data_IF_543320112437
#
_entry.id   IF_543320112437
#
_cell.length_a   1.000
_cell.length_b   1.000
_cell.length_c   1.000
_cell.angle_alpha   90.00
_cell.angle_beta   90.00
_cell.angle_gamma   90.00
#
_symmetry.space_group_name_H-M   'P 1'
#
loop_
_entity.id
_entity.type
_entity.pdbx_description
1 polymer ?
#
# COMPACT_ATOMS: atom_id res chain seq x y z
N UNK A 1 5.60 -31.26 19.84
CA UNK A 1 5.57 -32.11 18.61
C UNK A 1 4.98 -30.49 18.23
N UNK A 2 6.20 -29.75 17.35
CA UNK A 2 6.21 -28.54 16.81
C UNK A 2 5.10 -28.72 15.76
N UNK A 3 3.71 -27.80 16.31
CA UNK A 3 2.93 -27.57 15.24
C UNK A 3 3.28 -26.52 13.89
N UNK A 4 3.98 -26.84 12.94
CA UNK A 4 5.04 -26.30 12.28
C UNK A 4 3.20 -25.54 11.56
N UNK A 5 3.72 -24.38 11.51
CA UNK A 5 2.43 -23.20 11.04
C UNK A 5 2.37 -23.71 9.57
N UNK A 6 1.96 -24.40 9.23
CA UNK A 6 1.68 -24.15 7.13
C UNK A 6 0.88 -22.91 7.18
N UNK A 7 1.01 -22.34 6.09
CA UNK A 7 0.86 -21.22 5.59
C UNK A 7 -0.87 -21.91 5.06
N UNK A 8 -1.65 -21.76 6.04
CA UNK A 8 -3.42 -21.68 6.23
C UNK A 8 -3.71 -21.97 5.06
N UNK A 9 -4.78 -22.30 5.04
CA UNK A 9 -5.49 -22.43 3.39
C UNK A 9 -6.02 -21.13 2.90
N UNK A 10 -6.44 -20.18 4.45
CA UNK A 10 -6.27 -18.96 4.12
C UNK A 10 -5.53 -17.69 3.29
N UNK A 11 -4.31 -17.92 4.29
CA UNK A 11 -2.98 -17.14 3.81
C UNK A 11 -2.92 -17.17 1.85
N UNK A 12 -2.87 -19.00 1.88
CA UNK A 12 -2.38 -19.25 -0.08
C UNK A 12 -3.73 -18.39 -0.58
N UNK A 13 -4.95 -18.81 0.02
CA UNK A 13 -6.03 -17.80 -0.70
C UNK A 13 -6.25 -15.82 -0.84
N UNK A 14 -6.00 -15.87 0.17
CA UNK A 14 -5.37 -14.12 0.28
C UNK A 14 -4.05 -14.20 -0.47
N UNK A 15 -2.81 -14.63 -1.34
CA UNK A 15 -2.07 -14.26 -2.08
C UNK A 15 -2.47 -14.66 -3.09
N UNK A 16 -3.16 -15.43 -3.21
CA UNK A 16 -3.94 -15.39 -4.81
C UNK A 16 -4.44 -14.60 -5.06
N UNK A 17 -5.34 -14.23 -4.26
CA UNK A 17 -6.48 -13.13 -4.34
C UNK A 17 -5.46 -11.68 -5.09
N UNK A 18 -4.63 -11.59 -4.04
CA UNK A 18 -3.73 -10.35 -4.48
C UNK A 18 -2.28 -10.63 -5.65
N UNK A 19 -3.06 -11.53 -6.18
CA UNK A 19 -1.99 -12.28 -7.64
C UNK A 19 -0.57 -12.33 -7.62
N UNK A 20 -0.24 -13.31 -6.17
CA UNK A 20 0.91 -13.98 -5.63
C UNK A 20 0.76 -15.17 -5.93
N UNK A 21 1.38 -15.73 -6.18
CA UNK A 21 2.24 -17.33 -6.27
C UNK A 21 2.30 -17.64 -4.69
N UNK A 22 1.78 -18.21 -3.52
CA UNK A 22 1.83 -19.02 -2.42
C UNK A 22 3.47 -19.35 -2.39
N UNK A 23 4.28 -19.78 -1.64
CA UNK A 23 5.49 -20.38 -1.14
C UNK A 23 5.36 -20.64 0.26
N UNK A 24 6.34 -21.84 0.18
CA UNK A 24 6.17 -22.76 1.44
C UNK A 24 7.36 -22.13 2.38
N UNK A 25 7.32 -21.03 3.32
CA UNK A 25 7.34 -20.36 4.04
C UNK A 25 7.07 -20.30 5.45
N UNK A 26 8.14 -20.16 6.32
CA UNK A 26 7.35 -20.20 8.24
C UNK A 26 8.00 -19.08 8.49
N UNK A 27 9.48 -18.80 8.09
CA UNK A 27 10.25 -17.70 8.37
C UNK A 27 11.07 -17.36 6.96
N UNK A 28 11.58 -15.98 7.09
CA UNK A 28 12.51 -15.18 6.23
C UNK A 28 13.67 -14.81 6.84
N UNK A 29 14.89 -14.67 6.34
CA UNK A 29 16.35 -13.82 6.66
C UNK A 29 16.13 -12.57 6.13
N UNK A 30 16.43 -11.69 6.81
CA UNK A 30 16.53 -10.32 6.63
C UNK A 30 17.98 -10.40 6.45
N UNK A 31 18.26 -9.04 6.08
CA UNK A 31 19.95 -8.50 6.18
C UNK A 31 20.62 -7.98 7.14
N UNK A 32 20.08 -8.23 8.00
CA UNK A 32 20.54 -7.99 9.45
C UNK A 32 20.38 -10.23 10.48
N UNK A 33 20.30 -11.25 9.08
CA UNK A 33 20.95 -12.34 9.50
C UNK A 33 19.65 -12.50 10.88
N UNK A 34 18.36 -11.78 10.78
CA UNK A 34 17.35 -12.08 12.06
C UNK A 34 16.49 -13.15 11.33
N UNK A 35 16.32 -14.17 11.46
CA UNK A 35 14.93 -14.58 10.97
C UNK A 35 13.19 -13.75 11.49
N UNK A 36 12.95 -14.12 10.59
CA UNK A 36 11.30 -13.39 10.90
C UNK A 36 10.35 -14.38 10.71
N UNK A 37 9.15 -14.23 11.73
CA UNK A 37 8.48 -15.22 11.55
C UNK A 37 7.43 -14.90 10.50
N UNK A 38 6.90 -15.88 9.77
CA UNK A 38 5.87 -15.03 8.83
C UNK A 38 4.78 -16.26 8.90
N UNK A 39 3.29 -15.70 8.34
CA UNK A 39 2.01 -16.25 8.08
C UNK A 39 2.08 -17.00 6.79
N UNK A 40 2.16 -16.36 6.22
CA UNK A 40 2.19 -16.85 4.33
C UNK A 40 3.21 -15.74 3.38
N UNK A 41 3.97 -16.66 2.66
CA UNK A 41 4.65 -15.82 1.28
C UNK A 41 4.01 -15.62 0.06
N UNK A 42 4.08 -14.56 -0.27
CA UNK A 42 3.75 -14.81 -2.38
C UNK A 42 4.91 -14.16 -2.68
N UNK A 43 5.00 -14.83 -3.84
CA UNK A 43 5.92 -14.15 -4.72
C UNK A 43 5.31 -13.97 -6.27
N UNK A 44 5.42 -12.67 -6.36
CA UNK A 44 4.92 -11.90 -8.27
C UNK A 44 6.14 -11.86 -8.99
N UNK A 45 6.61 -12.69 -9.32
CA UNK A 45 7.51 -12.78 -10.42
C UNK A 45 7.58 -11.49 -11.72
N UNK A 46 5.86 -11.66 -11.95
CA UNK A 46 6.25 -10.65 -13.44
C UNK A 46 6.33 -9.44 -13.06
N UNK A 47 6.28 -9.37 -11.85
CA UNK A 47 5.73 -7.44 -11.21
C UNK A 47 7.10 -7.28 -10.15
N UNK A 48 8.04 -8.50 -10.04
CA UNK A 48 9.15 -8.34 -8.89
C UNK A 48 8.35 -8.11 -8.05
N UNK A 49 7.52 -8.69 -6.73
CA UNK A 49 7.16 -8.38 -5.73
C UNK A 49 6.72 -9.48 -4.71
N UNK A 50 7.52 -9.32 -3.63
CA UNK A 50 7.45 -10.42 -2.55
C UNK A 50 6.27 -10.28 -1.64
N UNK A 51 4.90 -10.23 -1.65
CA UNK A 51 4.04 -10.22 -0.48
C UNK A 51 4.44 -10.90 0.88
N UNK A 52 4.17 -10.36 1.82
CA UNK A 52 4.82 -10.99 3.02
C UNK A 52 3.67 -10.78 4.36
N UNK A 53 2.66 -12.54 4.90
CA UNK A 53 2.31 -11.79 5.59
C UNK A 53 2.69 -12.10 7.42
N UNK A 54 3.40 -10.61 7.90
CA UNK A 54 3.80 -10.87 8.83
C UNK A 54 3.31 -11.87 9.81
N UNK A 55 3.96 -12.01 11.16
CA UNK A 55 3.49 -12.37 12.69
C UNK A 55 3.73 -11.66 13.76
N UNK A 56 4.10 -10.06 13.04
CA UNK A 56 4.63 -9.47 14.05
C UNK A 56 3.70 -8.88 14.98
N UNK A 57 3.30 -8.21 15.95
CA UNK A 57 2.64 -7.61 16.67
C UNK A 57 1.91 -6.75 16.90
N UNK A 58 3.13 -5.61 16.18
CA UNK A 58 3.18 -4.14 16.10
C UNK A 58 3.24 -3.62 14.42
N UNK A 59 2.88 -2.35 13.99
CA UNK A 59 3.04 -2.07 12.98
C UNK A 59 4.18 -1.42 12.68
N UNK A 60 5.54 -1.30 13.84
CA UNK A 60 6.98 -0.49 13.77
C UNK A 60 7.73 -1.67 13.88
N UNK A 61 7.31 -2.80 14.08
CA UNK A 61 7.89 -4.20 14.19
C UNK A 61 7.94 -4.88 12.70
N UNK A 62 6.41 -4.44 12.13
CA UNK A 62 6.29 -4.60 10.66
C UNK A 62 7.11 -4.30 9.75
N UNK A 63 6.88 -2.78 10.30
CA UNK A 63 7.85 -1.65 9.17
C UNK A 63 9.37 -2.17 9.33
N UNK A 64 10.10 -2.30 10.34
CA UNK A 64 11.77 -3.06 10.78
C UNK A 64 11.38 -4.36 9.87
N UNK A 65 10.67 -5.32 10.05
CA UNK A 65 10.63 -6.60 9.03
C UNK A 65 10.61 -6.23 7.35
N UNK A 66 9.92 -5.39 6.92
CA UNK A 66 9.87 -4.85 5.71
C UNK A 66 11.16 -4.36 5.11
N UNK A 67 11.41 -3.75 5.91
CA UNK A 67 12.61 -2.52 5.75
C UNK A 67 14.28 -3.46 5.57
N UNK A 68 14.26 -4.84 6.83
CA UNK A 68 14.80 -5.43 6.68
C UNK A 68 14.94 -6.50 5.12
N UNK A 69 13.71 -7.12 5.17
CA UNK A 69 13.91 -7.93 3.88
C UNK A 69 13.98 -7.15 2.85
N UNK A 70 13.49 -5.85 2.56
CA UNK A 70 13.98 -5.28 1.91
C UNK A 70 15.08 -4.81 1.27
N UNK A 71 16.04 -4.93 2.05
CA UNK A 71 17.28 -4.59 2.06
C UNK A 71 17.61 -5.71 1.65
N UNK A 72 17.56 -7.22 1.94
CA UNK A 72 18.37 -8.50 1.59
C UNK A 72 17.78 -9.00 0.33
N UNK A 73 16.36 -8.25 0.17
CA UNK A 73 15.74 -8.97 -1.53
C UNK A 73 16.04 -7.60 -2.23
N UNK A 74 17.15 -7.13 -2.79
CA UNK A 74 17.12 -6.30 -3.81
C UNK A 74 16.51 -5.81 -5.16
N UNK A 75 16.27 -7.18 -5.65
CA UNK A 75 15.67 -7.36 -6.93
C UNK A 75 14.21 -7.32 -6.86
N UNK A 76 13.42 -7.30 -5.85
CA UNK A 76 12.13 -7.40 -5.62
C UNK A 76 11.51 -6.46 -4.34
N UNK A 77 10.68 -5.84 -4.65
CA UNK A 77 9.59 -4.99 -3.49
C UNK A 77 9.06 -5.89 -2.95
N UNK A 78 9.73 -5.60 -1.21
CA UNK A 78 8.62 -6.17 -0.27
C UNK A 78 7.59 -5.82 0.21
N UNK A 79 6.37 -6.26 0.16
CA UNK A 79 4.86 -5.81 0.64
C UNK A 79 4.59 -6.83 1.98
N UNK A 80 4.44 -5.74 2.57
CA UNK A 80 4.41 -6.19 4.20
C UNK A 80 2.53 -5.86 4.36
N UNK A 81 1.52 -7.42 4.74
CA UNK A 81 0.68 -7.31 5.19
C UNK A 81 1.10 -7.60 6.70
N UNK A 82 -0.12 -7.06 7.36
CA UNK A 82 -0.44 -7.58 9.23
C UNK A 82 -1.62 -8.21 9.25
N UNK A 83 -1.94 -9.08 10.63
CA UNK A 83 -2.87 -9.26 10.59
C UNK A 83 -3.20 -8.31 11.91
N UNK A 84 -4.43 -7.91 11.71
CA UNK A 84 -4.35 -6.57 12.96
C UNK A 84 -5.87 -6.85 13.91
N UNK A 85 -5.62 -6.72 14.79
CA UNK A 85 -6.65 -7.42 15.76
C UNK A 85 -8.11 -6.53 16.00
N UNK A 86 -7.36 -4.80 16.01
CA UNK A 86 -8.31 -3.94 16.46
C UNK A 86 -8.14 -2.55 15.62
N UNK A 87 -9.10 -1.38 15.73
CA UNK A 87 -9.17 -0.17 15.02
C UNK A 87 -7.82 0.94 15.55
N UNK A 88 -7.19 0.58 16.60
CA UNK A 88 -6.11 1.24 16.89
C UNK A 88 -4.85 0.54 16.11
N UNK A 89 -4.72 -0.52 16.16
CA UNK A 89 -3.84 -1.64 15.24
C UNK A 89 -3.42 -1.25 13.79
N UNK A 90 -5.08 -1.06 13.88
CA UNK A 90 -5.70 -0.64 11.79
C UNK A 90 -4.57 1.20 11.18
N UNK A 91 -4.98 1.36 12.50
CA UNK A 91 -4.49 2.47 12.22
C UNK A 91 -3.10 2.72 12.57
N UNK A 92 -2.53 2.21 13.33
CA UNK A 92 -0.53 2.53 13.58
C UNK A 92 0.23 1.81 12.49
N UNK A 93 -1.42 0.59 11.97
CA UNK A 93 -0.38 -0.07 9.97
C UNK A 93 -1.02 1.04 9.09
N UNK A 94 -1.58 1.43 8.73
CA UNK A 94 -2.13 3.26 8.01
C UNK A 94 -0.84 3.84 8.10
N UNK A 95 -0.80 4.42 9.30
CA UNK A 95 0.44 5.62 9.72
C UNK A 95 1.87 4.75 8.85
N UNK A 96 2.38 3.71 9.44
CA UNK A 96 3.24 2.83 9.18
C UNK A 96 3.60 2.66 7.66
N UNK A 97 2.54 2.74 6.77
CA UNK A 97 2.83 2.40 5.52
C UNK A 97 2.73 0.76 5.00
N UNK A 98 1.71 -0.27 6.28
CA UNK A 98 1.55 -0.96 6.66
C UNK A 98 0.30 -1.53 5.98
N UNK A 99 0.04 -2.43 4.98
CA UNK A 99 -1.40 -2.97 4.98
C UNK A 99 -1.78 -3.56 6.13
N UNK A 100 -2.79 -3.36 6.86
CA UNK A 100 -3.91 -4.25 8.05
C UNK A 100 -4.40 -4.87 7.16
N UNK A 101 -4.63 -6.32 8.04
CA UNK A 101 -5.62 -6.77 7.43
C UNK A 101 -6.63 -7.66 9.09
N UNK A 102 -7.59 -6.98 8.83
CA UNK A 102 -8.27 -7.60 10.36
C UNK A 102 -9.78 -8.33 9.86
N UNK A 103 -9.34 -9.27 10.64
CA UNK A 103 -10.58 -10.75 10.05
C UNK A 103 -12.01 -9.66 10.79
N UNK A 104 -11.87 -8.84 11.89
CA UNK A 104 -13.14 -8.13 12.56
C UNK A 104 -13.91 -7.24 11.63
N UNK A 105 -13.02 -6.82 10.34
CA UNK A 105 -13.90 -5.97 9.41
C UNK A 105 -14.59 -6.97 8.59
N UNK A 106 -14.22 -8.43 8.33
CA UNK A 106 -14.97 -9.06 7.55
C UNK A 106 -16.40 -9.94 8.24
N UNK A 107 -17.16 -10.01 7.56
CA UNK A 107 -18.83 -10.55 7.69
C UNK A 107 -18.34 -12.29 7.64
N UNK A 108 -18.74 -12.93 8.43
CA UNK A 108 -18.62 -14.45 8.66
C UNK A 108 -18.34 -15.40 7.35
N UNK A 109 -19.41 -15.23 6.32
CA UNK A 109 -19.53 -15.60 5.19
C UNK A 109 -18.19 -15.41 4.38
N UNK A 110 -17.53 -13.61 4.12
CA UNK A 110 -16.42 -13.69 3.50
C UNK A 110 -15.08 -14.49 4.23
N UNK A 111 -14.92 -14.43 5.30
CA UNK A 111 -14.25 -15.33 6.27
C UNK A 111 -14.29 -16.74 5.43
N UNK A 112 -15.48 -17.32 5.41
CA UNK A 112 -15.45 -18.69 4.55
C UNK A 112 -15.06 -18.58 3.70
N UNK A 113 -15.77 -17.73 2.30
CA UNK A 113 -15.38 -17.66 1.32
C UNK A 113 -13.61 -17.90 0.81
N UNK A 114 -13.00 -17.27 1.80
CA UNK A 114 -11.41 -17.45 1.96
C UNK A 114 -10.84 -18.48 2.25
N UNK A 115 -11.39 -18.98 3.54
CA UNK A 115 -10.99 -20.68 4.19
C UNK A 115 -10.98 -21.38 3.37
N UNK A 116 -12.06 -21.37 2.32
CA UNK A 116 -12.54 -22.66 1.19
C UNK A 116 -11.25 -23.16 0.83
N UNK A 117 -11.29 -24.78 0.79
CA UNK A 117 -10.27 -25.10 0.13
C UNK A 117 -10.79 -24.75 -1.32
N UNK A 118 -9.60 -24.63 -2.15
CA UNK A 118 -10.30 -24.37 -3.84
C UNK A 118 -11.07 -23.36 -3.63
N UNK A 119 -11.16 -22.48 -2.77
CA UNK A 119 -11.54 -20.91 -3.16
C UNK A 119 -11.83 -20.05 -4.28
N UNK A 120 -12.56 -19.72 -4.73
CA UNK A 120 -12.79 -18.69 -6.78
C UNK A 120 -12.29 -17.89 -5.73
N UNK A 121 -10.83 -17.27 -6.88
CA UNK A 121 -10.23 -16.58 -6.12
C UNK A 121 -10.48 -15.09 -7.03
N UNK A 122 -11.01 -15.35 -7.89
CA UNK A 122 -11.78 -13.84 -8.62
C UNK A 122 -13.30 -13.46 -7.63
N UNK A 123 -13.80 -14.82 -7.03
CA UNK A 123 -14.98 -14.02 -5.64
C UNK A 123 -14.14 -13.46 -4.68
N UNK A 124 -12.93 -14.01 -4.39
CA UNK A 124 -12.13 -13.41 -2.92
C UNK A 124 -11.80 -11.89 -3.51
N UNK A 125 -11.15 -11.96 -4.46
CA UNK A 125 -10.74 -10.82 -4.78
C UNK A 125 -11.87 -9.94 -5.14
N UNK A 126 -13.16 -9.50 -5.80
CA UNK A 126 -14.17 -9.10 -5.88
C UNK A 126 -14.61 -8.47 -4.24
N UNK A 127 -14.61 -9.25 -3.54
CA UNK A 127 -14.60 -9.22 -1.82
C UNK A 127 -13.57 -8.02 -1.33
N UNK A 128 -11.66 -8.32 -1.87
CA UNK A 128 -10.94 -7.71 -1.02
C UNK A 128 -11.00 -6.35 -1.71
N UNK A 129 -11.61 -5.83 -3.17
CA UNK A 129 -12.39 -4.53 -3.98
C UNK A 129 -13.52 -3.73 -3.53
N UNK A 130 -14.51 -4.39 -2.81
CA UNK A 130 -15.61 -3.96 -2.05
C UNK A 130 -14.71 -3.59 -0.78
N UNK A 131 -14.02 -4.16 0.38
CA UNK A 131 -13.57 -3.66 1.04
C UNK A 131 -12.47 -3.22 1.02
N UNK A 132 -12.15 -1.74 0.10
CA UNK A 132 -10.85 -1.07 -0.30
C UNK A 132 -9.44 -1.84 0.00
N UNK A 133 -9.45 -3.08 0.37
CA UNK A 133 -8.27 -3.70 0.45
C UNK A 133 -6.95 -4.14 -0.64
N UNK A 134 -7.86 -4.38 -1.65
CA UNK A 134 -7.25 -4.72 -2.98
C UNK A 134 -6.60 -3.58 -4.05
N UNK A 135 -7.03 -2.25 -3.33
CA UNK A 135 -6.64 -1.04 -3.81
C UNK A 135 -5.20 -0.62 -3.14
N UNK A 136 -4.81 -1.35 -1.72
CA UNK A 136 -3.41 -1.51 -1.27
C UNK A 136 -2.31 -1.77 -2.28
N UNK A 137 -2.78 -3.25 -2.92
CA UNK A 137 -2.21 -3.37 -4.06
C UNK A 137 -1.99 -3.20 -5.09
N UNK A 138 -3.11 -2.33 -5.76
CA UNK A 138 -3.79 -2.56 -7.08
C UNK A 138 -4.65 -1.01 -6.74
N UNK A 139 -3.52 0.04 -6.48
CA UNK A 139 -3.96 1.26 -6.38
C UNK A 139 -5.00 2.01 -7.73
N UNK A 140 -5.42 2.53 -7.34
CA UNK A 140 -6.70 3.40 -8.88
C UNK A 140 -5.66 4.68 -8.83
N UNK A 141 -5.03 5.10 -9.74
CA UNK A 141 -4.11 6.17 -9.80
C UNK A 141 -5.10 7.78 -9.58
N UNK A 142 -6.00 7.98 -9.88
CA UNK A 142 -6.46 9.09 -9.98
C UNK A 142 -7.27 9.47 -8.35
N UNK A 143 -7.40 8.38 -7.54
CA UNK A 143 -7.51 8.39 -5.83
C UNK A 143 -6.30 8.53 -5.22
N UNK A 144 -5.27 8.06 -5.75
CA UNK A 144 -3.77 8.47 -5.28
C UNK A 144 -3.49 9.72 -5.33
N UNK A 145 -3.55 10.06 -6.74
CA UNK A 145 -2.85 11.53 -7.14
C UNK A 145 -4.08 12.45 -6.07
N UNK A 146 -5.74 12.63 -6.02
CA UNK A 146 -6.22 13.43 -4.96
C UNK A 146 -5.29 13.27 -3.61
N UNK A 147 -5.42 12.17 -2.84
CA UNK A 147 -4.43 11.52 -1.54
C UNK A 147 -3.29 12.42 -2.12
N UNK A 148 -2.79 12.64 -2.67
CA UNK A 148 -1.16 13.22 -3.02
C UNK A 148 -0.97 14.59 -2.68
N UNK A 149 -2.13 15.24 -3.40
CA UNK A 149 -2.81 16.71 -3.66
C UNK A 149 -3.18 17.02 -2.47
N UNK A 150 -4.13 16.07 -1.74
CA UNK A 150 -4.74 16.69 -0.60
C UNK A 150 -3.73 16.95 0.87
N UNK A 151 -2.19 15.92 0.83
CA UNK A 151 -1.61 15.99 1.89
C UNK A 151 -0.51 18.09 1.62
N UNK A 152 -0.74 18.28 0.55
CA UNK A 152 -0.20 19.11 0.21
C UNK A 152 1.61 19.02 -0.09
N UNK A 153 2.14 17.75 0.38
CA UNK A 153 3.42 17.84 0.21
C UNK A 153 4.16 17.48 -1.33
N UNK A 154 2.97 17.44 -2.38
CA UNK A 154 3.43 17.40 -3.92
C UNK A 154 2.88 18.50 -4.46
N UNK A 155 2.74 19.79 -4.10
CA UNK A 155 2.39 21.08 -4.85
C UNK A 155 2.25 21.03 -6.17
N UNK A 156 3.52 20.64 -6.99
CA UNK A 156 3.24 21.02 -8.29
C UNK A 156 3.29 19.59 -9.38
N UNK A 157 2.25 19.90 -9.95
CA UNK A 157 1.93 18.76 -10.91
C UNK A 157 3.72 17.94 -11.58
N UNK A 158 4.67 18.08 -11.47
CA UNK A 158 6.08 17.16 -12.03
C UNK A 158 6.16 16.26 -10.85
N UNK A 159 5.66 16.94 -9.54
CA UNK A 159 6.37 16.61 -8.65
C UNK A 159 5.61 15.11 -8.55
N UNK A 160 4.17 15.90 -8.27
CA UNK A 160 2.58 14.33 -7.93
C UNK A 160 3.16 13.57 -9.02
N UNK A 161 3.32 13.72 -10.83
CA UNK A 161 4.17 12.73 -11.86
C UNK A 161 4.84 11.82 -11.61
N UNK A 162 6.15 12.11 -11.02
CA UNK A 162 7.05 11.80 -10.40
C UNK A 162 7.06 10.74 -9.32
N UNK A 163 5.82 11.01 -8.34
CA UNK A 163 4.99 9.89 -7.46
C UNK A 163 4.46 9.05 -7.96
N UNK A 164 3.68 8.93 -8.78
CA UNK A 164 2.57 7.99 -9.87
C UNK A 164 3.60 7.00 -10.49
N UNK A 165 4.69 8.24 -11.49
CA UNK A 165 5.55 6.97 -12.39
C UNK A 165 6.28 6.41 -11.60
N UNK A 166 6.82 6.10 -10.17
CA UNK A 166 7.34 5.60 -9.25
C UNK A 166 6.69 4.32 -8.29
N UNK A 167 4.72 5.03 -8.21
CA UNK A 167 4.42 3.98 -7.57
C UNK A 167 4.68 2.52 -7.45
N UNK A 168 4.60 2.06 -9.25
CA UNK A 168 4.52 0.86 -9.58
C UNK A 168 6.13 -0.12 -8.92
N UNK A 169 6.91 0.37 -9.26
CA UNK A 169 8.16 0.13 -8.79
C UNK A 169 8.71 0.10 -7.28
N UNK A 170 7.09 0.21 -6.27
CA UNK A 170 7.48 0.44 -5.12
C UNK A 170 6.69 -0.88 -4.66
N UNK A 171 6.00 -2.07 -6.33
CA UNK A 171 5.25 -3.16 -5.75
C UNK A 171 3.84 -3.09 -5.99
N UNK A 172 3.49 -1.82 -6.13
CA UNK A 172 1.91 -1.56 -5.82
C UNK A 172 1.39 -1.04 -7.80
N UNK A 173 1.32 -1.59 -9.00
CA UNK A 173 0.90 -1.66 -9.81
C UNK A 173 0.04 -0.99 -9.88
N UNK A 174 -0.93 -0.09 -10.85
CA UNK A 174 -1.58 0.52 -10.82
C UNK A 174 -3.29 -0.35 -11.00
N UNK A 175 -4.24 -0.10 -10.65
CA UNK A 175 -5.45 -0.48 -10.89
C UNK A 175 -6.14 -0.13 -12.04
N UNK A 176 -7.23 -0.25 -12.07
CA UNK A 176 -8.16 0.88 -13.00
C UNK A 176 -8.44 2.46 -12.26
N UNK A 177 -8.69 2.97 -13.00
CA UNK A 177 -9.34 4.24 -12.42
C UNK A 177 -11.29 4.15 -11.75
N UNK A 178 -10.86 4.76 -10.45
CA UNK A 178 -12.43 4.52 -9.75
C UNK A 178 -13.67 5.61 -9.44
N UNK A 179 -12.71 6.98 -10.03
CA UNK A 179 -13.06 8.57 -10.44
C UNK A 179 -14.17 8.66 -11.95
N UNK A 180 -12.99 8.00 -12.50
CA UNK A 180 -13.00 7.97 -14.27
C UNK A 180 -13.32 7.35 -15.34
N UNK A 181 -14.14 7.15 -15.77
CA UNK A 181 -14.22 5.67 -16.38
C UNK A 181 -13.32 5.11 -17.81
N UNK A 182 -11.88 6.46 -18.06
CA UNK A 182 -11.22 6.06 -18.73
C UNK A 182 -9.80 6.50 -18.33
N UNK A 183 -8.94 5.34 -19.05
CA UNK A 183 -7.63 5.55 -18.86
C UNK A 183 -7.27 6.72 -19.08
N UNK A 184 -6.44 7.87 -18.34
CA UNK A 184 -5.82 8.44 -19.33
C UNK A 184 -4.27 8.36 -18.74
N UNK A 185 -3.17 9.58 -19.71
CA UNK A 185 -2.20 9.76 -19.35
C UNK A 185 -2.26 10.34 -17.83
N UNK A 186 -1.47 10.50 -16.95
CA UNK A 186 -1.08 11.44 -15.46
C UNK A 186 -1.14 12.75 -16.19
N UNK A 187 -1.12 13.24 -17.40
CA UNK A 187 -0.97 14.93 -17.06
C UNK A 187 -2.64 14.94 -17.38
N UNK A 188 -3.19 14.55 -18.47
CA UNK A 188 -4.64 14.21 -19.00
C UNK A 188 -5.91 14.20 -17.49
N UNK A 189 -5.05 13.10 -16.73
CA UNK A 189 -6.60 12.51 -15.68
C UNK A 189 -6.08 13.49 -14.42
N UNK A 190 -4.77 14.52 -14.24
CA UNK A 190 -4.88 15.71 -13.75
C UNK A 190 -5.50 17.33 -14.18
N UNK A 191 -6.06 17.12 -15.61
CA UNK A 191 -7.22 18.02 -15.96
C UNK A 191 -8.11 17.48 -16.17
N UNK A 192 -8.53 16.21 -16.35
CA UNK A 192 -10.08 16.09 -16.04
C UNK A 192 -10.40 15.28 -14.38
N UNK A 193 -9.14 15.55 -13.59
CA UNK A 193 -9.60 16.03 -11.66
C UNK A 193 -9.78 17.31 -11.98
N UNK A 194 -9.56 18.25 -12.55
CA UNK A 194 -9.87 19.56 -12.54
C UNK A 194 -11.41 20.12 -13.27
N UNK A 195 -11.48 19.51 -14.39
CA UNK A 195 -12.88 19.67 -14.81
C UNK A 195 -13.89 18.99 -14.00
N UNK A 196 -13.31 17.56 -13.37
CA UNK A 196 -14.38 17.41 -12.53
C UNK A 196 -14.86 18.36 -11.32
N UNK A 197 -13.87 19.08 -11.04
CA UNK A 197 -14.04 20.27 -10.07
C UNK A 197 -13.53 19.51 -9.17
N UNK A 198 -12.25 18.14 -8.80
CA UNK A 198 -12.26 17.67 -7.35
C UNK A 198 -10.71 18.66 -7.01
N UNK A 199 -9.88 19.47 -8.12
CA UNK A 199 -8.65 19.81 -7.84
C UNK A 199 -8.58 21.03 -8.41
N UNK A 200 -7.98 21.94 -8.06
CA UNK A 200 -7.94 23.11 -8.55
C UNK A 200 -6.30 24.27 -8.88
N UNK A 201 -5.89 24.85 -9.75
CA UNK A 201 -4.33 24.77 -9.86
C UNK A 201 -4.71 26.53 -9.75
N UNK A 202 -3.64 26.98 -8.83
CA UNK A 202 -3.47 28.32 -7.94
C UNK A 202 -1.82 28.52 -8.52
N UNK A 203 -1.23 29.60 -8.52
CA UNK A 203 0.36 30.17 -8.38
C UNK A 203 1.21 28.91 -7.17
N UNK A 204 0.53 28.49 -6.10
CA UNK A 204 1.03 28.15 -4.89
C UNK A 204 0.95 26.18 -5.36
N UNK A 205 0.06 25.94 -6.65
CA UNK A 205 0.61 24.47 -6.96
C UNK A 205 -0.98 24.56 -6.88
N UNK A 206 -0.99 22.79 -6.85
CA UNK A 206 -2.27 22.13 -6.95
C UNK A 206 -2.78 21.75 -5.88
N UNK A 207 -4.19 22.19 -5.65
CA UNK A 207 -5.12 22.15 -4.42
C UNK A 207 -6.24 21.44 -4.69
N UNK A 208 -6.83 20.27 -3.64
CA UNK A 208 -8.18 19.62 -3.68
C UNK A 208 -8.92 20.80 -3.66
N UNK A 209 -10.29 20.77 -4.02
CA UNK A 209 -11.62 21.05 -3.67
C UNK A 209 -12.54 20.31 -2.69
N UNK A 210 -13.35 21.09 -2.41
CA UNK A 210 -14.25 20.87 -1.38
C UNK A 210 -14.91 18.87 -1.84
N UNK A 211 -15.07 19.36 -2.85
CA UNK A 211 -15.79 18.14 -3.68
C UNK A 211 -14.94 16.74 -4.08
N UNK A 212 -13.12 17.38 -3.94
CA UNK A 212 -12.02 16.46 -3.74
C UNK A 212 -11.75 15.84 -2.35
N UNK A 213 -12.32 16.51 -1.67
CA UNK A 213 -12.20 16.00 -0.02
C UNK A 213 -13.46 15.39 0.00
N UNK A 214 -14.57 15.35 -0.24
CA UNK A 214 -15.72 14.37 -0.22
C UNK A 214 -15.33 13.06 -1.00
N UNK A 215 -14.61 13.41 -2.04
CA UNK A 215 -14.35 12.20 -2.81
C UNK A 215 -13.44 11.32 -2.37
N UNK A 216 -12.76 11.85 -1.30
CA UNK A 216 -11.57 11.27 -0.69
C UNK A 216 -11.69 10.92 0.69
N UNK A 217 -12.72 11.24 1.03
CA UNK A 217 -13.49 11.10 2.44
C UNK A 217 -14.10 9.10 2.49
N UNK A 218 -14.66 9.10 1.73
CA UNK A 218 -15.25 7.34 1.52
C UNK A 218 -14.18 6.65 1.52
N UNK A 219 -12.56 7.23 1.30
CA UNK A 219 -11.31 5.81 1.28
C UNK A 219 -9.98 6.12 2.00
N UNK A 220 -10.32 7.35 2.99
CA UNK A 220 -9.30 7.84 3.96
C UNK A 220 -9.30 7.00 4.77
N UNK A 221 -10.13 5.93 5.96
CA UNK A 221 -10.25 5.27 6.48
C UNK A 221 -9.94 3.89 6.20
N UNK A 222 -9.65 3.77 4.84
CA UNK A 222 -9.29 2.13 4.47
C UNK A 222 -7.92 1.77 4.45
N UNK A 223 -7.75 0.67 4.27
CA UNK A 223 -6.12 -0.26 3.97
C UNK A 223 -5.94 0.42 2.89
N UNK A 224 -6.12 1.20 1.44
CA UNK A 224 -5.37 1.82 0.40
C UNK A 224 -4.67 2.84 1.14
N UNK A 225 -5.29 3.58 1.71
CA UNK A 225 -4.66 4.80 2.83
C UNK A 225 -3.07 4.49 2.81
N UNK A 226 -2.88 3.30 3.86
CA UNK A 226 -1.32 2.98 4.06
C UNK A 226 -0.22 3.07 2.94
N UNK A 227 -1.04 3.16 1.18
CA UNK A 227 -0.08 3.27 0.38
C UNK A 227 1.01 4.63 0.10
N UNK A 228 -0.74 5.72 0.62
CA UNK A 228 -0.33 7.12 0.35
C UNK A 228 0.69 7.59 1.55
N UNK A 229 0.10 6.83 2.46
CA UNK A 229 1.23 6.84 4.21
C UNK A 229 2.85 6.52 3.61
N UNK A 230 2.57 5.17 3.15
CA UNK A 230 4.17 4.65 2.57
C UNK A 230 4.95 5.53 1.34
N UNK A 231 4.38 5.95 0.70
CA UNK A 231 4.75 7.38 -0.60
C UNK A 231 5.43 8.52 0.49
N UNK A 232 4.69 9.04 1.31
CA UNK A 232 4.56 10.16 1.73
C UNK A 232 6.13 9.76 2.83
N UNK A 233 6.51 8.75 3.33
CA UNK A 233 7.27 8.68 4.23
C UNK A 233 8.61 8.22 4.17
N UNK A 234 8.87 7.79 2.95
CA UNK A 234 9.55 7.83 1.56
C UNK A 234 10.15 9.05 1.60
N UNK A 235 9.29 9.54 1.15
CA UNK A 235 9.65 11.36 0.80
C UNK A 235 10.32 12.40 1.70
N UNK A 236 9.78 12.06 3.04
CA UNK A 236 10.46 12.50 3.82
C UNK A 236 11.47 12.02 4.26
N UNK A 237 11.98 10.80 4.23
CA UNK A 237 12.98 9.93 4.29
C UNK A 237 14.18 10.73 3.61
N UNK A 238 13.77 10.82 2.11
CA UNK A 238 14.65 10.90 1.37
C UNK A 238 15.40 12.79 1.34
N UNK A 239 14.04 13.94 1.67
CA UNK A 239 14.71 15.15 2.67
C UNK A 239 15.39 14.75 3.18
N UNK A 240 15.45 14.05 4.71
CA UNK A 240 16.24 14.00 5.50
C UNK A 240 17.76 13.55 5.37
N UNK A 241 17.25 12.43 4.87
CA UNK A 241 19.02 12.20 4.33
C UNK A 241 19.83 13.08 3.65
N UNK A 242 19.13 13.93 2.59
CA UNK A 242 19.33 14.75 1.14
C UNK A 242 20.14 16.18 2.72
N UNK A 243 19.33 16.44 3.53
CA UNK A 243 19.77 17.46 4.95
C UNK A 243 20.74 17.08 5.49
N UNK A 244 20.81 15.78 5.71
CA UNK A 244 22.14 15.02 6.18
C UNK A 244 23.46 15.26 5.67
N UNK A 245 23.36 14.89 4.59
CA UNK A 245 24.65 14.99 3.40
C UNK A 245 24.95 16.16 3.10
N UNK A 246 23.66 17.63 2.81
CA UNK A 246 24.01 18.66 2.63
C UNK A 246 23.41 19.49 3.91
N UNK A 247 24.28 20.14 4.32
CA UNK A 247 23.82 20.96 6.00
C UNK A 247 23.08 22.17 5.63
N UNK A 248 23.52 22.52 4.44
CA UNK A 248 22.77 24.08 3.85
C UNK A 248 21.84 24.14 3.37
N UNK A 249 20.86 22.77 3.31
CA UNK A 249 19.55 22.32 3.18
C UNK A 249 18.64 22.25 4.86
N UNK A 250 19.06 22.72 5.67
CA UNK A 250 18.39 23.05 6.77
C UNK A 250 18.10 24.70 6.84
N UNK A 251 18.95 25.34 6.08
CA UNK A 251 18.61 26.98 6.70
C UNK A 251 17.44 27.57 5.89
N UNK A 252 16.92 26.67 5.25
CA UNK A 252 15.93 27.22 4.69
C UNK A 252 14.08 27.06 4.85
N UNK A 253 14.06 26.62 5.91
CA UNK A 253 12.95 26.43 6.82
C UNK A 253 12.57 27.10 7.97
N UNK A 254 12.53 28.57 8.01
CA UNK A 254 11.56 29.22 8.45
C UNK A 254 10.62 30.09 8.03
#
# INVERSE_FOLDING_TARGET
MSERAQPTAFWNNFIRAVEAQPQEAVSLTGASAIPHAVAGVGLDRSRHRLVVISCEDGAREAAFVQADLQSAFKSIQVIVVRPSSNAETIEQDRRAGICSFSLSQFAHEEIELILRAGADVEAVKDMFRRRNLFQYFFPAPDHLALGLIETGRVPFLHQLIDQLVRTPDLGHPFGPNELMAVQYSFTEMVKELQNLGLIKEEESGLEITDEGLKARALVSETAREALLHKILNQLSANLYLKSLLHPELRLRRE
#
